data_IF_907197923739
#
_entry.id   IF_907197923739
#
_cell.length_a   1.000
_cell.length_b   1.000
_cell.length_c   1.000
_cell.angle_alpha   90.00
_cell.angle_beta   90.00
_cell.angle_gamma   90.00
#
_symmetry.space_group_name_H-M   'P 1'
#
loop_
_entity.id
_entity.type
_entity.pdbx_description
1 polymer ?
#
# COMPACT_ATOMS: atom_id res chain seq x y z
N UNK A 1 -6.74 -12.42 1.31
CA UNK A 1 -5.55 -11.05 1.68
C UNK A 1 -6.01 -11.21 3.48
N UNK A 2 -5.38 -11.32 4.35
CA UNK A 2 -5.73 -10.49 5.74
C UNK A 2 -5.97 -8.80 5.73
N UNK A 3 -6.44 -8.41 6.61
CA UNK A 3 -7.19 -7.17 6.45
C UNK A 3 -7.28 -6.62 8.41
N UNK A 4 -6.44 -5.15 8.30
CA UNK A 4 -5.92 -4.64 9.38
C UNK A 4 -7.39 -4.06 10.08
N UNK A 5 -7.41 -4.28 11.44
CA UNK A 5 -8.64 -3.74 11.95
C UNK A 5 -8.72 -2.05 11.98
N UNK A 6 -7.11 -1.20 11.79
CA UNK A 6 -6.94 -0.58 12.16
C UNK A 6 -7.27 0.92 11.14
N UNK A 7 -7.12 0.47 9.84
CA UNK A 7 -7.35 1.23 8.32
C UNK A 7 -8.06 0.48 7.61
N UNK A 8 -8.76 -0.87 7.71
CA UNK A 8 -9.20 -1.80 6.94
C UNK A 8 -8.36 -2.26 5.96
N UNK A 9 -7.01 -1.95 5.82
CA UNK A 9 -6.24 -1.78 4.32
C UNK A 9 -5.88 -3.68 4.58
N UNK A 10 -5.30 -3.75 2.75
CA UNK A 10 -5.18 -5.59 3.02
C UNK A 10 -4.11 -5.43 3.10
N UNK A 11 -3.15 -6.83 4.04
CA UNK A 11 -1.87 -7.22 4.22
C UNK A 11 -1.82 -7.95 3.15
N UNK A 12 -0.28 -7.55 2.31
CA UNK A 12 -0.08 -8.31 1.30
C UNK A 12 1.59 -8.82 1.53
N UNK A 13 2.14 -10.10 1.51
CA UNK A 13 2.98 -10.79 2.01
C UNK A 13 3.49 -10.43 0.64
N UNK A 14 4.81 -9.84 0.57
CA UNK A 14 5.59 -9.09 -0.50
C UNK A 14 6.57 -10.33 -1.27
N UNK A 15 6.75 -11.67 -0.64
CA UNK A 15 7.77 -12.62 -1.66
C UNK A 15 6.65 -13.69 -1.80
N UNK A 16 5.40 -13.59 -1.32
CA UNK A 16 4.35 -14.78 -1.50
C UNK A 16 2.94 -14.03 -2.92
N UNK A 17 2.82 -12.77 -3.03
CA UNK A 17 1.79 -12.39 -3.51
C UNK A 17 2.36 -10.99 -4.36
N UNK A 18 3.03 -10.49 -4.95
CA UNK A 18 3.45 -9.21 -5.38
C UNK A 18 4.38 -10.12 -6.25
N UNK A 19 4.02 -9.67 -7.55
CA UNK A 19 4.28 -10.07 -9.08
C UNK A 19 4.74 -9.03 -9.40
N UNK A 20 4.41 -7.37 -9.67
CA UNK A 20 4.61 -6.78 -10.19
C UNK A 20 4.17 -5.71 -8.95
N UNK A 21 5.30 -4.12 -9.36
CA UNK A 21 4.54 -2.89 -8.27
C UNK A 21 4.83 -1.89 -8.74
N UNK A 22 3.70 -1.16 -9.86
CA UNK A 22 4.20 0.19 -10.39
C UNK A 22 3.75 0.99 -9.64
N UNK A 23 4.46 1.65 -9.07
CA UNK A 23 3.94 2.59 -7.66
C UNK A 23 5.17 3.79 -7.70
N UNK A 24 5.23 5.24 -7.56
CA UNK A 24 5.66 5.92 -7.24
C UNK A 24 5.82 6.60 -5.28
N UNK A 25 7.40 6.78 -5.31
CA UNK A 25 7.12 6.85 -3.90
C UNK A 25 6.64 8.38 -3.26
N UNK A 26 5.01 8.59 -2.22
CA UNK A 26 4.74 9.63 -2.15
C UNK A 26 5.02 9.96 -0.43
N UNK A 27 6.11 9.88 0.02
CA UNK A 27 6.58 10.33 1.24
C UNK A 27 6.18 9.50 2.37
N UNK A 28 6.42 10.14 3.25
CA UNK A 28 6.17 9.58 4.66
C UNK A 28 5.21 10.53 5.81
N UNK A 29 4.68 10.03 6.48
CA UNK A 29 3.51 10.23 7.40
C UNK A 29 4.00 9.13 8.69
N UNK A 30 4.04 10.37 9.91
CA UNK A 30 3.56 9.59 11.50
C UNK A 30 2.09 10.15 12.08
N UNK A 31 1.56 8.71 11.71
CA UNK A 31 0.28 8.94 12.33
C UNK A 31 0.21 8.86 13.70
N UNK A 32 -0.42 9.24 14.30
CA UNK A 32 -1.33 9.18 15.67
C UNK A 32 -2.55 7.91 16.27
N UNK A 33 -2.27 6.97 16.49
CA UNK A 33 -3.11 5.76 16.67
C UNK A 33 -3.69 5.81 17.73
N UNK A 34 -4.66 4.64 18.44
CA UNK A 34 -5.61 4.60 19.62
C UNK A 34 -3.83 4.53 20.36
N UNK A 35 -4.43 4.61 22.03
CA UNK A 35 -3.52 4.56 23.30
C UNK A 35 -2.27 5.28 23.16
N UNK A 36 -2.27 5.88 22.57
CA UNK A 36 -0.31 6.87 22.27
C UNK A 36 0.20 6.43 21.77
N UNK A 37 -0.10 5.41 20.30
CA UNK A 37 0.44 4.53 19.86
C UNK A 37 1.03 5.57 18.50
N UNK A 38 2.18 5.42 18.02
CA UNK A 38 2.04 6.04 16.53
C UNK A 38 2.87 5.12 15.49
N UNK A 39 2.89 5.42 14.16
CA UNK A 39 2.57 4.52 13.01
C UNK A 39 3.32 4.99 12.34
N UNK A 40 4.62 4.91 11.69
CA UNK A 40 5.49 4.84 10.78
C UNK A 40 4.88 4.44 9.34
N UNK A 41 4.23 5.59 8.50
CA UNK A 41 3.76 5.18 6.84
C UNK A 41 5.23 5.73 5.77
N UNK A 42 5.48 4.74 4.80
CA UNK A 42 6.06 5.42 3.78
C UNK A 42 4.90 4.97 2.54
N UNK A 43 4.56 6.32 2.15
CA UNK A 43 3.02 6.29 1.12
C UNK A 43 3.96 6.13 -0.10
N UNK A 44 2.74 5.00 -0.87
CA UNK A 44 3.28 4.99 -2.47
C UNK A 44 2.22 5.51 -3.32
N UNK A 45 2.06 5.81 -4.24
CA UNK A 45 0.85 6.56 -5.31
C UNK A 45 1.07 5.48 -6.48
N UNK A 46 -0.23 5.55 -7.09
CA UNK A 46 -0.31 5.09 -8.56
C UNK A 46 0.44 5.59 -9.30
N UNK A 47 1.34 5.12 -10.29
CA UNK A 47 2.30 6.15 -11.31
C UNK A 47 0.95 6.73 -12.23
N UNK A 48 -0.02 6.06 -12.74
CA UNK A 48 -1.15 6.41 -13.53
C UNK A 48 -1.72 7.61 -13.42
N UNK A 49 -2.02 7.47 -11.86
CA UNK A 49 -3.46 8.37 -12.14
C UNK A 49 -2.87 9.01 -10.17
N UNK A 50 -1.83 9.01 -9.84
CA UNK A 50 -1.49 9.64 -8.75
C UNK A 50 -2.10 9.14 -7.31
N UNK A 51 -3.03 8.34 -7.36
CA UNK A 51 -3.57 7.96 -6.06
C UNK A 51 -3.22 7.16 -4.96
N UNK A 52 -3.27 7.46 -4.14
CA UNK A 52 -2.58 6.60 -3.03
C UNK A 52 -3.20 5.73 -2.62
N UNK A 53 -2.32 4.36 -2.83
CA UNK A 53 -3.12 3.33 -3.30
C UNK A 53 -2.33 2.20 -1.93
N UNK A 54 -1.12 2.21 -1.47
CA UNK A 54 -0.65 1.37 -0.52
C UNK A 54 0.51 2.02 0.32
N UNK A 55 1.03 1.70 1.70
CA UNK A 55 2.04 2.12 2.20
C UNK A 55 2.88 0.83 2.72
N UNK A 56 3.91 0.75 3.15
CA UNK A 56 4.94 -0.01 3.67
C UNK A 56 5.23 1.02 5.45
N UNK A 57 5.57 -0.06 5.97
CA UNK A 57 5.73 0.17 7.52
C UNK A 57 7.48 0.56 7.50
N UNK A 58 8.31 -0.19 6.61
CA UNK A 58 9.62 -0.13 6.35
C UNK A 58 10.42 0.93 5.43
N UNK A 59 11.17 1.71 5.33
CA UNK A 59 11.65 3.17 4.04
C UNK A 59 12.01 2.55 3.03
N UNK A 60 12.93 1.28 3.30
CA UNK A 60 13.40 0.23 2.16
C UNK A 60 12.19 -0.85 1.60
N UNK A 61 12.09 -0.61 0.15
CA UNK A 61 10.63 -1.57 -0.15
C UNK A 61 11.42 -3.15 -0.24
N UNK A 62 13.16 -3.12 -0.02
CA UNK A 62 13.72 -4.58 0.03
C UNK A 62 13.44 -5.51 1.04
N UNK A 63 13.35 -4.28 2.43
CA UNK A 63 13.51 -4.60 3.57
C UNK A 63 11.76 -4.90 4.22
N UNK A 64 11.05 -4.24 3.43
CA UNK A 64 9.45 -4.06 3.84
C UNK A 64 8.84 -5.42 3.85
N UNK A 65 8.79 -6.18 4.39
CA UNK A 65 7.70 -7.59 4.56
C UNK A 65 6.45 -7.68 3.90
N UNK A 66 5.83 -6.24 4.11
CA UNK A 66 4.48 -6.38 4.02
C UNK A 66 4.27 -5.10 2.97
N UNK A 67 3.28 -5.22 2.10
CA UNK A 67 2.51 -3.85 1.90
C UNK A 67 1.16 -3.53 2.46
N UNK A 68 0.45 -2.57 2.67
CA UNK A 68 -0.60 -2.74 2.94
C UNK A 68 -1.22 -1.51 2.13
N UNK A 69 -2.12 -2.31 1.45
CA UNK A 69 -2.88 -1.68 0.17
C UNK A 69 -4.35 -1.16 0.78
N UNK A 70 -4.16 0.51 0.56
CA UNK A 70 -5.35 0.99 1.06
C UNK A 70 -6.85 0.55 0.61
N UNK A 71 -7.35 0.69 1.43
CA UNK A 71 -8.98 0.22 1.72
C UNK A 71 -9.85 1.66 0.41
N UNK A 72 -10.64 0.74 -0.58
CA UNK A 72 -10.71 1.60 -2.01
C UNK A 72 -9.99 1.99 -2.87
N UNK A 73 -8.37 1.50 -2.52
CA UNK A 73 -7.10 1.68 -3.76
C UNK A 73 -7.56 0.86 -5.18
N UNK A 74 -8.52 0.13 -5.04
CA UNK A 74 -9.21 -1.09 -6.14
C UNK A 74 -10.20 -0.76 -6.93
N UNK A 75 -10.05 0.07 -7.96
CA UNK A 75 -11.39 0.25 -9.03
C UNK A 75 -11.38 -1.21 -9.73
N UNK A 76 -12.51 -1.53 -10.21
CA UNK A 76 -12.96 -1.95 -11.59
C UNK A 76 -12.71 -1.92 -12.80
N UNK A 77 -12.89 -0.63 -12.98
CA UNK A 77 -12.46 0.25 -14.42
C UNK A 77 -10.65 0.09 -14.71
N UNK A 78 -10.37 0.43 -13.87
CA UNK A 78 -8.38 0.26 -14.01
C UNK A 78 -8.16 -1.39 -13.95
N UNK A 79 -8.91 -2.34 -13.19
CA UNK A 79 -8.46 -3.62 -13.55
C UNK A 79 -8.95 -4.12 -15.10
N UNK A 80 -10.00 -3.74 -15.89
CA UNK A 80 -10.24 -4.21 -17.07
C UNK A 80 -9.72 -3.34 -18.21
N UNK A 81 -8.79 -2.25 -17.70
CA UNK A 81 -8.12 -1.41 -18.62
C UNK A 81 -6.90 -1.46 -18.63
N UNK A 82 -6.19 -2.26 -17.58
CA UNK A 82 -4.64 -2.30 -17.71
C UNK A 82 -4.36 -3.41 -18.93
N UNK A 83 -3.52 -3.02 -19.65
CA UNK A 83 -2.81 -4.28 -20.81
C UNK A 83 -2.07 -4.91 -20.12
N UNK A 84 -2.29 -6.06 -20.13
CA UNK A 84 -1.75 -7.38 -19.60
C UNK A 84 -0.39 -7.80 -20.76
N UNK A 85 0.19 -6.68 -20.44
CA UNK A 85 1.65 -7.04 -21.27
C UNK A 85 3.03 -7.69 -20.33
#
# INVERSE_FOLDING_TARGET
MPKRKTDKAFVLDKKKHLARLNISEAGKVLLKRGEGKLEKQFRMNCIGCGLFVCYRAEEDLEIAPFIYVVDGALSSVAAETNPQV
#
